data_IF_367377940660
#
_entry.id   IF_367377940660
#
_cell.length_a   1.000
_cell.length_b   1.000
_cell.length_c   1.000
_cell.angle_alpha   90.00
_cell.angle_beta   90.00
_cell.angle_gamma   90.00
#
_symmetry.space_group_name_H-M   'P 1'
#
loop_
_entity.id
_entity.type
_entity.pdbx_description
1 polymer ?
#
# COMPACT_ATOMS: atom_id res chain seq x y z
N UNK A 1 -13.33 0.85 13.37
CA UNK A 1 -13.76 -0.14 12.68
C UNK A 1 -12.50 -1.16 12.58
N UNK A 2 -12.80 -2.37 13.63
CA UNK A 2 -11.59 -3.60 13.38
C UNK A 2 -11.78 -4.28 12.12
N UNK A 3 -11.70 -3.74 10.85
CA UNK A 3 -11.75 -4.38 9.48
C UNK A 3 -10.40 -4.73 9.55
N UNK A 4 -10.09 -5.92 8.70
CA UNK A 4 -8.44 -6.65 8.37
C UNK A 4 -7.81 -6.10 7.51
N UNK A 5 -6.44 -5.96 7.37
CA UNK A 5 -6.09 -5.13 7.13
C UNK A 5 -5.70 -4.53 5.62
N UNK A 6 -6.12 -6.09 4.61
CA UNK A 6 -6.45 -6.23 3.50
C UNK A 6 -8.00 -5.05 3.07
N UNK A 7 -8.94 -5.29 3.51
CA UNK A 7 -9.76 -4.05 3.92
C UNK A 7 -9.88 -2.85 3.75
N UNK A 8 -8.79 -2.65 4.86
CA UNK A 8 -8.55 -1.13 5.36
C UNK A 8 -7.42 -0.98 4.18
N UNK A 9 -6.59 -1.55 3.74
CA UNK A 9 -5.74 -1.14 2.36
C UNK A 9 -6.35 -0.97 1.40
N UNK A 10 -7.96 -1.79 0.80
CA UNK A 10 -8.34 -1.19 -0.44
C UNK A 10 -9.17 -0.29 0.06
N UNK A 11 -9.67 0.39 1.09
CA UNK A 11 -10.39 1.57 1.37
C UNK A 11 -9.56 2.43 1.16
N UNK A 12 -8.39 2.67 1.58
CA UNK A 12 -7.19 3.63 1.60
C UNK A 12 -7.36 4.00 0.27
N UNK A 13 -6.61 3.18 -0.35
CA UNK A 13 -6.58 2.86 -1.73
C UNK A 13 -7.75 3.63 -2.72
N UNK A 14 -8.67 3.24 -1.92
CA UNK A 14 -10.22 3.62 -3.06
C UNK A 14 -10.31 5.30 -2.34
N UNK A 15 -10.33 6.11 -1.32
CA UNK A 15 -10.23 7.20 -1.12
C UNK A 15 -9.03 7.66 -1.73
N UNK A 16 -7.39 7.39 -1.39
CA UNK A 16 -6.83 7.81 -2.59
C UNK A 16 -7.22 7.86 -3.67
N UNK A 17 -7.41 7.29 -5.02
CA UNK A 17 -8.25 7.10 -6.14
C UNK A 17 -8.99 8.58 -6.21
N UNK A 18 -9.80 8.27 -5.82
CA UNK A 18 -11.12 9.08 -5.56
C UNK A 18 -10.97 10.54 -5.21
N UNK A 19 -9.33 11.26 -4.34
CA UNK A 19 -9.62 12.10 -4.10
C UNK A 19 -8.74 12.64 -5.25
N UNK A 20 -7.60 11.98 -5.68
CA UNK A 20 -6.91 12.21 -7.29
C UNK A 20 -7.28 12.74 -7.69
N UNK A 21 -8.60 11.49 -8.38
CA UNK A 21 -9.52 11.99 -9.98
C UNK A 21 -10.19 13.20 -9.46
N UNK A 22 -11.00 13.33 -7.97
CA UNK A 22 -12.12 14.34 -7.80
C UNK A 22 -10.91 15.84 -7.89
N UNK A 23 -9.52 16.38 -7.40
CA UNK A 23 -8.63 17.40 -7.46
C UNK A 23 -8.17 17.57 -8.81
N UNK A 24 -7.76 16.31 -10.01
CA UNK A 24 -6.82 16.78 -10.77
C UNK A 24 -7.90 16.46 -12.32
N UNK A 25 -9.05 16.09 -12.00
CA UNK A 25 -9.79 15.39 -13.02
C UNK A 25 -9.56 14.12 -14.29
N UNK A 26 -8.42 13.15 -13.38
CA UNK A 26 -7.81 12.06 -13.90
C UNK A 26 -7.98 11.04 -13.22
N UNK A 27 -9.19 9.98 -13.17
CA UNK A 27 -9.25 8.64 -12.83
C UNK A 27 -8.85 8.00 -13.27
N UNK A 28 -8.12 7.99 -14.42
CA UNK A 28 -7.17 6.70 -14.58
C UNK A 28 -5.57 6.53 -13.86
N UNK A 29 -5.22 8.07 -13.70
CA UNK A 29 -3.94 7.84 -12.87
C UNK A 29 -4.62 7.81 -11.28
N UNK A 30 -5.36 8.32 -10.90
CA UNK A 30 -5.79 8.19 -10.05
C UNK A 30 -6.09 6.40 -9.23
N UNK A 31 -6.56 5.67 -10.21
CA UNK A 31 -6.73 4.70 -10.04
C UNK A 31 -5.53 3.68 -10.27
N UNK A 32 -4.53 4.06 -11.31
CA UNK A 32 -2.89 3.35 -11.34
C UNK A 32 -2.10 3.95 -10.10
N UNK A 33 -2.27 5.10 -9.50
CA UNK A 33 -1.53 5.77 -8.02
C UNK A 33 -2.02 4.60 -6.91
N UNK A 34 -2.85 4.33 -6.86
CA UNK A 34 -3.97 3.61 -5.99
C UNK A 34 -3.01 2.60 -5.93
N UNK A 35 -3.02 2.16 -6.93
CA UNK A 35 -2.66 0.35 -7.09
C UNK A 35 -0.87 0.31 -6.86
N UNK A 36 -0.41 1.14 -7.21
CA UNK A 36 1.40 1.54 -7.89
C UNK A 36 2.11 1.85 -6.28
N UNK A 37 1.28 2.48 -5.54
CA UNK A 37 2.05 3.10 -4.33
C UNK A 37 1.22 2.21 -3.27
N UNK A 38 0.13 2.77 -3.30
CA UNK A 38 -0.60 2.25 -1.75
C UNK A 38 -0.73 1.05 -1.84
N UNK A 39 -1.37 0.32 -2.86
CA UNK A 39 -1.91 -1.56 -2.62
C UNK A 39 0.04 -1.81 -2.84
N UNK A 40 0.52 -1.47 -4.06
CA UNK A 40 1.61 -1.90 -4.56
C UNK A 40 1.34 -3.26 -5.06
N UNK A 41 0.28 -3.55 -5.32
CA UNK A 41 -0.19 -5.10 -5.46
C UNK A 41 -1.33 -4.80 -6.92
N UNK A 42 -1.52 -5.83 -7.95
CA UNK A 42 -2.51 -5.35 -9.10
C UNK A 42 -3.56 -6.90 -9.03
N UNK A 43 -4.37 -6.75 -8.00
CA UNK A 43 -5.40 -7.88 -8.42
C UNK A 43 -7.14 -7.32 -8.81
N UNK A 44 -7.48 -8.23 -8.91
CA UNK A 44 -8.66 -7.80 -9.83
C UNK A 44 -10.00 -7.56 -8.81
N UNK A 45 -9.65 -8.55 -7.65
CA UNK A 45 -10.92 -8.66 -6.29
C UNK A 45 -10.14 -6.83 -6.06
N UNK A 46 -8.77 -6.13 -5.92
CA UNK A 46 -8.72 -4.88 -5.39
C UNK A 46 -8.85 -3.74 -6.37
N UNK A 47 -8.74 -3.92 -7.48
CA UNK A 47 -9.16 -3.11 -8.57
C UNK A 47 -10.09 -2.58 -9.00
N UNK A 48 -11.12 -3.26 -8.95
CA UNK A 48 -13.00 -3.15 -9.40
C UNK A 48 -13.04 -1.94 -8.40
N UNK A 49 -13.17 -1.94 -6.56
CA UNK A 49 -13.78 -0.85 -5.97
C UNK A 49 -12.55 0.41 -6.11
N UNK A 50 -11.51 -0.08 -6.10
CA UNK A 50 -10.66 1.58 -6.48
C UNK A 50 -11.37 2.21 -8.22
N UNK A 51 -11.44 1.43 -9.24
CA UNK A 51 -11.76 1.95 -10.12
C UNK A 51 -13.18 2.95 -9.92
N UNK A 52 -14.26 1.83 -9.34
CA UNK A 52 -15.93 2.50 -8.86
C UNK A 52 -15.41 4.17 -7.95
N UNK A 53 -14.52 3.96 -6.88
CA UNK A 53 -14.25 4.84 -6.37
C UNK A 53 -13.95 6.74 -7.40
N UNK A 54 -13.10 5.96 -7.59
CA UNK A 54 -12.24 6.98 -9.01
C UNK A 54 -13.60 7.57 -9.91
N UNK A 55 -13.57 6.49 -10.45
CA UNK A 55 -14.98 7.34 -11.39
C UNK A 55 -15.69 7.99 -10.74
N UNK A 56 -16.81 7.37 -9.19
CA UNK A 56 -17.56 8.23 -8.59
C UNK A 56 -17.17 9.56 -8.43
N UNK A 57 -15.05 9.99 -7.67
CA UNK A 57 -14.89 10.52 -7.60
C UNK A 57 -14.55 11.91 -8.36
N UNK A 58 -15.10 11.32 -9.73
CA UNK A 58 -14.52 12.71 -10.96
C UNK A 58 -15.70 12.77 -11.41
N UNK A 59 -17.05 11.78 -11.26
CA UNK A 59 -18.12 12.19 -11.34
C UNK A 59 -18.58 13.61 -10.79
N UNK A 60 -18.54 13.31 -9.15
CA UNK A 60 -18.93 14.28 -8.20
C UNK A 60 -18.37 15.61 -8.31
N UNK A 61 -16.57 15.80 -8.72
CA UNK A 61 -16.19 16.70 -8.92
C UNK A 61 -16.57 17.42 -10.15
N UNK A 62 -16.83 16.78 -11.26
CA UNK A 62 -17.43 17.02 -12.43
C UNK A 62 -18.66 18.07 -12.31
N UNK A 63 -19.55 17.27 -11.72
CA UNK A 63 -21.03 17.68 -11.44
C UNK A 63 -20.94 19.26 -10.34
N UNK A 64 -19.82 19.54 -9.44
CA UNK A 64 -19.62 20.68 -8.94
C UNK A 64 -18.84 21.75 -9.64
N UNK A 65 -18.29 21.73 -10.23
CA UNK A 65 -17.03 22.15 -10.78
C UNK A 65 -17.09 22.54 -12.97
N UNK A 66 -18.10 21.54 -13.01
CA UNK A 66 -18.12 21.08 -14.07
C UNK A 66 -16.93 20.34 -15.10
N UNK A 67 -16.81 19.71 -16.17
CA UNK A 67 -15.98 18.81 -17.02
C UNK A 67 -14.86 19.26 -17.48
N UNK A 68 -14.26 20.47 -17.33
CA UNK A 68 -13.49 21.25 -18.04
C UNK A 68 -12.05 20.11 -17.56
N UNK A 69 -11.02 20.32 -18.25
CA UNK A 69 -9.75 19.93 -17.94
C UNK A 69 -9.54 20.74 -16.70
N UNK A 70 -8.41 20.47 -16.55
CA UNK A 70 -7.92 20.61 -14.89
C UNK A 70 -6.75 22.07 -15.65
N UNK A 71 -6.27 21.78 -17.10
CA UNK A 71 -5.31 22.48 -17.33
C UNK A 71 -5.27 22.61 -18.73
N UNK A 72 -5.48 23.99 -19.12
CA UNK A 72 -5.50 23.57 -21.12
C UNK A 72 -4.34 24.07 -21.40
N UNK A 73 -3.65 22.94 -22.19
CA UNK A 73 -2.30 22.30 -22.78
C UNK A 73 -2.70 22.96 -24.59
N UNK A 74 -1.80 23.73 -25.05
CA UNK A 74 -2.00 23.13 -26.60
C UNK A 74 -1.66 22.12 -26.81
N UNK A 75 -2.14 21.44 -28.13
CA UNK A 75 -1.56 20.55 -28.61
C UNK A 75 -0.04 20.61 -29.20
N UNK A 76 0.95 20.30 -28.39
CA UNK A 76 2.06 20.41 -28.88
C UNK A 76 2.73 19.08 -29.33
N UNK A 77 4.12 18.91 -30.31
CA UNK A 77 5.24 17.88 -30.17
C UNK A 77 6.42 17.83 -30.04
N UNK A 78 7.09 16.98 -29.63
CA UNK A 78 8.33 17.23 -29.24
C UNK A 78 9.09 17.40 -30.45
N UNK A 79 8.69 17.41 -31.49
CA UNK A 79 9.81 17.76 -32.79
C UNK A 79 10.52 16.99 -33.33
N UNK A 80 11.57 16.69 -34.52
CA UNK A 80 12.33 16.02 -34.77
C UNK A 80 12.87 14.96 -33.60
N UNK A 81 13.14 13.61 -34.01
CA UNK A 81 13.85 12.89 -33.07
C UNK A 81 15.33 13.08 -32.49
N UNK A 82 15.61 14.08 -33.52
CA UNK A 82 17.26 14.63 -33.09
C UNK A 82 16.99 14.98 -31.10
N UNK A 83 16.38 15.69 -31.37
CA UNK A 83 15.96 16.26 -29.62
C UNK A 83 15.74 15.28 -28.68
N UNK A 84 15.57 13.91 -28.84
CA UNK A 84 15.81 13.12 -28.14
C UNK A 84 17.13 13.20 -26.38
N UNK A 85 18.36 13.30 -27.74
CA UNK A 85 19.38 12.93 -26.12
C UNK A 85 19.30 14.37 -25.03
N UNK A 86 18.41 15.64 -25.71
CA UNK A 86 18.34 16.55 -24.99
C UNK A 86 17.52 16.51 -24.07
N UNK A 87 16.26 15.59 -24.13
CA UNK A 87 15.29 15.08 -23.70
C UNK A 87 15.77 13.98 -22.48
N UNK A 88 16.91 13.63 -22.90
CA UNK A 88 17.62 12.24 -21.99
C UNK A 88 18.59 13.21 -20.71
N UNK A 89 19.14 13.99 -21.01
CA UNK A 89 19.62 15.35 -19.96
C UNK A 89 18.68 15.84 -19.31
N UNK A 90 17.83 16.28 -19.60
CA UNK A 90 16.64 17.04 -19.18
C UNK A 90 15.91 15.88 -17.59
N UNK A 91 16.04 14.56 -18.52
CA UNK A 91 15.25 13.67 -17.34
C UNK A 91 16.27 13.40 -16.64
N UNK A 92 17.84 13.24 -16.69
CA UNK A 92 18.52 13.06 -15.59
C UNK A 92 18.58 14.50 -14.75
N UNK A 93 18.90 15.61 -15.11
CA UNK A 93 18.47 16.74 -14.12
C UNK A 93 17.09 16.88 -13.28
N UNK A 94 16.17 16.04 -13.80
CA UNK A 94 14.83 15.98 -13.17
C UNK A 94 15.37 15.10 -12.10
N UNK A 95 15.66 14.20 -12.32
CA UNK A 95 15.75 12.74 -11.56
C UNK A 95 16.78 13.35 -10.38
N UNK A 96 17.64 13.84 -10.55
CA UNK A 96 18.85 14.69 -9.41
C UNK A 96 17.69 15.56 -8.58
N UNK A 97 17.13 16.25 -8.84
CA UNK A 97 16.42 17.28 -8.06
C UNK A 97 15.16 16.53 -7.67
N UNK A 98 14.50 15.40 -8.37
CA UNK A 98 13.47 14.26 -7.11
C UNK A 98 14.73 14.01 -6.27
N UNK A 99 16.21 13.40 -6.43
CA UNK A 99 16.57 12.98 -5.27
C UNK A 99 16.78 14.06 -4.56
N UNK A 100 17.13 15.02 -4.61
CA UNK A 100 17.77 16.15 -3.42
C UNK A 100 16.09 16.22 -2.97
N UNK A 101 15.29 16.20 -3.01
CA UNK A 101 13.92 17.07 -3.03
C UNK A 101 13.64 15.75 -1.93
N UNK A 102 13.80 14.32 -2.29
CA UNK A 102 13.60 13.74 -1.45
C UNK A 102 14.97 13.78 -0.27
N UNK A 103 15.85 13.63 -0.28
CA UNK A 103 17.20 13.46 0.48
C UNK A 103 16.37 14.84 2.00
N UNK A 104 16.08 15.75 1.10
CA UNK A 104 15.52 17.18 1.99
C UNK A 104 14.41 17.30 2.96
N UNK A 105 13.68 16.41 2.13
CA UNK A 105 12.17 15.99 2.87
C UNK A 105 12.08 15.02 4.28
N UNK A 106 13.45 14.22 4.00
CA UNK A 106 13.97 13.41 5.08
C UNK A 106 14.70 14.12 5.92
N UNK A 107 14.67 15.33 5.89
CA UNK A 107 15.74 15.82 6.89
C UNK A 107 14.90 15.51 8.73
N UNK A 108 15.45 15.17 9.41
CA UNK A 108 14.98 15.33 10.86
C UNK A 108 15.86 16.43 11.45
N UNK A 109 16.61 16.95 11.26
CA UNK A 109 17.10 18.23 11.75
C UNK A 109 15.65 18.97 12.48
N UNK A 110 14.90 19.52 12.25
CA UNK A 110 13.45 20.18 12.23
C UNK A 110 12.97 19.30 13.26
N UNK A 111 12.77 18.48 13.26
CA UNK A 111 11.46 18.12 13.68
C UNK A 111 12.01 17.76 15.90
N UNK A 112 12.77 18.02 15.62
CA UNK A 112 13.67 18.28 17.67
C UNK A 112 12.60 20.05 18.03
N UNK A 113 12.40 20.63 17.10
CA UNK A 113 11.59 22.04 17.42
C UNK A 113 9.95 22.06 18.17
N UNK A 114 9.82 22.63 18.78
CA UNK A 114 8.30 22.49 19.01
C UNK A 114 7.37 22.83 18.17
N UNK A 115 6.37 22.55 18.05
CA UNK A 115 5.93 22.21 16.86
C UNK A 115 5.12 23.67 16.15
N UNK A 116 4.97 24.74 17.61
CA UNK A 116 4.09 26.26 17.12
C UNK A 116 5.40 27.01 16.19
N UNK A 117 6.88 26.41 16.66
CA UNK A 117 7.66 26.90 15.95
C UNK A 117 8.34 26.68 14.40
N UNK A 118 7.89 25.56 14.24
CA UNK A 118 8.51 24.81 13.10
C UNK A 118 7.34 25.18 12.40
N UNK A 119 6.12 25.32 12.37
CA UNK A 119 4.98 26.25 11.71
C UNK A 119 5.57 27.77 11.77
N UNK A 120 5.93 28.54 12.66
CA UNK A 120 5.86 29.70 11.93
C UNK A 120 7.21 30.17 11.53
N UNK A 121 8.19 28.88 11.69
CA UNK A 121 9.35 29.26 10.47
C UNK A 121 9.17 29.21 8.98
N UNK A 122 8.34 27.82 8.99
CA UNK A 122 8.08 27.91 7.25
C UNK A 122 6.80 28.86 6.96
N UNK A 123 5.82 29.32 7.66
CA UNK A 123 5.07 30.26 7.65
C UNK A 123 5.91 31.73 7.02
N UNK A 124 6.36 32.05 8.13
CA UNK A 124 7.67 32.77 8.31
C UNK A 124 8.41 32.80 6.78
N UNK A 125 9.49 31.55 6.01
CA UNK A 125 9.78 31.55 4.90
C UNK A 125 9.07 31.75 3.90
N UNK A 126 8.26 30.91 3.82
CA UNK A 126 7.08 31.00 2.65
C UNK A 126 6.41 32.22 2.34
N UNK A 127 6.36 32.97 3.22
CA UNK A 127 5.67 34.49 3.47
C UNK A 127 6.86 35.87 3.00
N UNK A 128 8.37 35.64 3.26
CA UNK A 128 9.31 36.23 2.43
C UNK A 128 9.67 35.97 1.18
N UNK A 129 9.71 34.42 0.71
CA UNK A 129 9.80 34.20 -0.94
C UNK A 129 9.05 34.95 -1.95
N UNK A 130 7.57 34.80 -0.87
CA UNK A 130 6.37 34.81 -1.56
C UNK A 130 5.85 36.62 -1.98
N UNK A 131 6.53 37.29 -0.89
CA UNK A 131 7.12 38.88 -1.45
C UNK A 131 7.28 39.17 -2.35
N UNK A 132 8.52 38.93 -2.85
CA UNK A 132 8.90 38.53 -4.28
C UNK A 132 8.30 37.52 -5.68
N UNK A 133 7.93 36.52 -5.18
CA UNK A 133 7.17 35.50 -6.11
C UNK A 133 6.11 34.81 -5.64
N UNK A 134 5.09 35.51 -5.43
CA UNK A 134 3.82 34.60 -5.20
C UNK A 134 3.36 33.73 -5.52
N UNK A 135 4.22 33.55 -6.76
CA UNK A 135 3.69 32.48 -7.85
C UNK A 135 4.10 30.85 -6.76
N UNK A 136 5.37 30.77 -6.21
CA UNK A 136 5.48 30.09 -4.93
C UNK A 136 4.35 30.01 -4.09
N UNK A 137 3.59 30.26 -3.85
CA UNK A 137 2.40 29.89 -2.73
C UNK A 137 1.58 29.24 -3.40
N UNK A 138 0.68 28.29 -2.72
CA UNK A 138 -0.31 27.46 -2.50
C UNK A 138 0.15 25.93 -3.61
N UNK A 139 -0.81 25.25 -4.10
CA UNK A 139 -0.78 24.51 -4.79
C UNK A 139 0.21 24.78 -6.13
N UNK A 140 -0.37 25.90 -7.18
CA UNK A 140 0.38 26.30 -8.14
C UNK A 140 -0.16 26.17 -9.36
N UNK A 141 -1.40 25.72 -9.19
CA UNK A 141 -1.95 25.27 -10.66
C UNK A 141 -2.01 26.64 -11.84
N UNK A 142 -2.08 27.95 -11.14
CA UNK A 142 -1.99 28.75 -12.20
C UNK A 142 -0.22 29.06 -12.83
N UNK A 143 0.76 28.65 -12.11
CA UNK A 143 1.96 28.68 -12.34
C UNK A 143 2.42 27.38 -13.25
N UNK A 144 1.32 26.14 -13.13
CA UNK A 144 1.76 25.21 -13.75
C UNK A 144 1.30 25.41 -15.45
N UNK A 145 -0.29 26.04 -14.83
CA UNK A 145 -0.59 26.23 -16.55
C UNK A 145 0.36 26.83 -17.42
N UNK A 146 0.77 28.15 -16.71
CA UNK A 146 1.34 29.29 -17.44
C UNK A 146 2.66 28.78 -17.54
N UNK A 147 3.62 27.76 -16.96
CA UNK A 147 4.72 26.71 -17.32
C UNK A 147 4.37 26.22 -18.77
N UNK A 148 3.21 25.72 -18.49
CA UNK A 148 2.98 24.38 -19.91
C UNK A 148 2.59 25.46 -21.08
N UNK A 149 2.17 26.38 -21.18
CA UNK A 149 1.86 27.44 -22.30
C UNK A 149 3.27 27.89 -22.85
N UNK A 150 4.60 28.39 -21.75
CA UNK A 150 5.98 29.14 -21.66
C UNK A 150 5.66 30.33 -21.74
N UNK A 151 4.70 31.39 -20.87
CA UNK A 151 4.50 32.35 -20.66
C UNK A 151 4.88 32.80 -19.51
N UNK A 152 5.77 32.09 -18.89
CA UNK A 152 6.52 32.17 -17.40
C UNK A 152 7.95 32.57 -18.14
N UNK A 153 8.18 34.29 -17.05
CA UNK A 153 9.43 34.50 -17.36
C UNK A 153 10.89 33.42 -16.99
N UNK A 154 11.88 33.34 -16.87
CA UNK A 154 12.97 32.28 -16.76
C UNK A 154 13.55 32.82 -15.06
N UNK A 155 12.80 34.09 -14.65
CA UNK A 155 13.31 33.93 -12.90
C UNK A 155 12.20 33.83 -11.81
N UNK A 156 10.84 33.66 -12.83
CA UNK A 156 10.15 33.14 -11.79
C UNK A 156 10.23 31.18 -12.20
N UNK A 157 10.40 30.59 -13.12
CA UNK A 157 10.21 29.37 -13.37
C UNK A 157 11.87 29.32 -12.59
N UNK A 158 12.75 29.65 -12.43
CA UNK A 158 14.04 29.49 -11.34
C UNK A 158 13.33 29.42 -10.04
N UNK A 159 12.70 30.55 -9.32
CA UNK A 159 12.62 30.21 -8.19
C UNK A 159 11.08 29.41 -8.11
N UNK A 160 10.41 28.72 -9.00
CA UNK A 160 9.53 28.00 -8.81
C UNK A 160 11.01 26.40 -8.88
N UNK A 161 11.61 26.30 -9.23
CA UNK A 161 12.64 25.09 -9.36
C UNK A 161 13.27 25.37 -7.85
N UNK A 162 13.68 26.09 -7.28
CA UNK A 162 14.90 26.15 -6.47
C UNK A 162 13.55 26.70 -5.13
N UNK A 163 12.82 27.93 -4.89
CA UNK A 163 12.16 27.92 -3.92
C UNK A 163 10.93 27.25 -3.24
N UNK A 164 9.95 26.96 -4.63
CA UNK A 164 9.19 26.12 -4.06
C UNK A 164 9.41 24.45 -3.62
N UNK A 165 11.10 24.13 -4.09
CA UNK A 165 11.61 22.32 -4.18
C UNK A 165 12.09 22.58 -2.61
N UNK A 166 12.59 23.67 -2.31
CA UNK A 166 12.87 24.24 -1.10
C UNK A 166 11.79 23.90 0.22
N UNK A 167 11.28 24.84 0.18
CA UNK A 167 9.90 25.24 0.92
C UNK A 167 9.05 24.29 1.10
N UNK A 168 8.92 23.52 -0.03
CA UNK A 168 8.02 22.03 0.22
C UNK A 168 8.60 21.00 0.93
N UNK A 169 9.74 20.71 0.29
CA UNK A 169 10.80 20.04 1.48
C UNK A 169 10.78 19.75 2.55
N UNK A 170 11.14 21.53 3.18
CA UNK A 170 11.37 21.98 4.67
C UNK A 170 9.90 21.65 5.52
N UNK A 171 9.17 22.37 4.62
CA UNK A 171 7.34 21.47 5.15
C UNK A 171 7.10 20.44 5.29
N UNK A 172 7.49 19.29 4.63
CA UNK A 172 7.31 18.14 4.80
C UNK A 172 8.51 17.48 5.97
N UNK A 173 9.90 18.11 6.01
CA UNK A 173 10.73 17.41 6.82
C UNK A 173 10.31 17.86 8.45
N UNK A 174 9.66 19.23 8.26
CA UNK A 174 8.91 19.40 9.66
C UNK A 174 8.05 18.80 10.20
N UNK A 175 7.47 17.73 9.63
CA UNK A 175 6.45 16.56 10.01
C UNK A 175 4.91 18.14 9.66
N UNK A 176 4.53 18.49 9.02
CA UNK A 176 3.34 18.90 8.65
C UNK A 176 2.77 18.56 7.72
N UNK A 177 1.23 18.19 8.03
CA UNK A 177 0.73 17.56 6.89
C UNK A 177 0.42 18.23 5.47
N UNK A 178 1.41 18.19 4.39
CA UNK A 178 1.24 18.61 3.29
C UNK A 178 0.71 17.48 1.81
N UNK A 179 0.18 18.01 0.93
CA UNK A 179 -0.14 17.13 -0.34
C UNK A 179 1.32 17.74 -0.99
N UNK A 180 1.98 16.62 -1.40
CA UNK A 180 2.92 16.57 -2.31
C UNK A 180 2.96 16.78 -3.75
N UNK A 181 2.05 16.07 -4.02
CA UNK A 181 1.83 16.08 -6.12
C UNK A 181 1.75 17.07 -6.52
N UNK A 182 0.85 18.56 -6.11
CA UNK A 182 0.63 19.34 -6.77
C UNK A 182 1.95 20.64 -7.18
N UNK A 183 2.91 20.43 -5.79
CA UNK A 183 4.32 21.07 -5.98
C UNK A 183 4.97 20.29 -6.57
N UNK A 184 5.07 18.83 -6.87
CA UNK A 184 6.14 17.99 -7.55
C UNK A 184 5.93 18.34 -8.87
N UNK A 185 4.57 18.57 -9.37
CA UNK A 185 4.26 18.37 -10.90
C UNK A 185 4.72 20.09 -11.25
N UNK A 186 4.56 21.14 -10.10
CA UNK A 186 4.93 22.26 -10.85
C UNK A 186 6.30 22.32 -10.30
N UNK A 187 6.85 21.85 -9.97
CA UNK A 187 8.83 22.19 -9.76
C UNK A 187 9.23 21.23 -11.29
N UNK A 188 8.82 20.02 -11.24
CA UNK A 188 8.90 19.51 -12.40
C UNK A 188 8.40 19.92 -13.95
N UNK A 189 7.52 20.91 -14.23
CA UNK A 189 7.09 21.79 -15.55
C UNK A 189 7.83 22.59 -15.06
N UNK A 190 8.62 23.41 -14.31
CA UNK A 190 9.30 24.38 -14.04
C UNK A 190 10.60 23.92 -14.58
N UNK A 191 11.02 23.32 -14.23
CA UNK A 191 12.49 22.81 -14.29
C UNK A 191 12.56 22.24 -15.94
N UNK A 192 11.81 21.75 -16.30
CA UNK A 192 11.13 20.98 -18.05
C UNK A 192 11.50 22.33 -19.03
N UNK A 193 10.45 23.09 -18.18
CA UNK A 193 10.25 24.44 -19.15
C UNK A 193 11.67 25.27 -19.42
N UNK A 194 12.32 25.59 -18.28
CA UNK A 194 13.99 26.09 -17.78
C UNK A 194 15.16 25.16 -19.20
N UNK A 195 14.45 23.97 -19.13
CA UNK A 195 15.32 23.26 -19.99
C UNK A 195 14.85 22.76 -21.03
N UNK A 196 13.89 23.31 -21.59
CA UNK A 196 13.22 23.06 -23.13
C UNK A 196 14.10 24.95 -23.72
N UNK A 197 13.86 25.74 -22.50
CA UNK A 197 14.20 27.50 -23.00
C UNK A 197 16.05 27.50 -23.16
N UNK A 198 16.78 26.76 -22.73
CA UNK A 198 18.43 26.47 -22.64
C UNK A 198 18.50 25.19 -23.81
N UNK A 199 17.67 24.50 -24.16
CA UNK A 199 17.81 23.26 -25.66
C UNK A 199 17.56 24.51 -26.52
N UNK A 200 16.77 25.46 -26.77
CA UNK A 200 16.31 26.89 -27.48
C UNK A 200 17.42 27.33 -27.64
N UNK A 201 18.22 28.05 -27.03
CA UNK A 201 19.17 28.79 -26.61
C UNK A 201 20.60 28.33 -27.16
N UNK A 202 20.46 26.85 -27.01
CA UNK A 202 21.87 26.35 -27.47
C UNK A 202 21.88 25.86 -28.84
N UNK A 203 21.01 25.15 -29.36
CA UNK A 203 20.44 24.89 -30.95
C UNK A 203 19.49 25.56 -31.46
N UNK A 204 19.74 27.27 -31.83
CA UNK A 204 18.97 27.63 -32.96
C UNK A 204 17.83 27.13 -33.75
N UNK A 205 17.22 27.24 -33.82
CA UNK A 205 15.99 26.87 -35.12
C UNK A 205 16.20 24.94 -35.18
N UNK A 206 16.20 24.38 -34.21
CA UNK A 206 15.47 23.27 -33.69
C UNK A 206 14.96 23.06 -32.04
N UNK A 207 14.28 24.34 -32.09
CA UNK A 207 13.60 24.29 -30.43
C UNK A 207 12.80 23.37 -30.43
N UNK A 208 12.75 23.27 -29.47
CA UNK A 208 12.27 22.39 -28.60
C UNK A 208 11.02 23.20 -27.57
N UNK A 209 9.37 23.10 -28.15
CA UNK A 209 8.96 24.12 -27.55
C UNK A 209 9.01 23.65 -25.80
N UNK A 210 9.51 24.90 -25.39
CA UNK A 210 9.38 25.08 -23.65
C UNK A 210 8.06 24.10 -23.25
N UNK A 211 6.93 24.07 -23.33
CA UNK A 211 5.47 24.22 -22.93
C UNK A 211 5.99 22.49 -23.09
N UNK A 212 5.96 21.66 -24.36
CA UNK A 212 6.25 20.15 -24.24
C UNK A 212 7.48 19.79 -22.99
N UNK A 213 8.77 20.28 -23.06
CA UNK A 213 9.23 19.64 -22.04
C UNK A 213 9.11 20.07 -20.83
N UNK A 214 7.95 21.25 -20.36
CA UNK A 214 7.41 21.60 -19.15
C UNK A 214 6.59 20.24 -19.29
N UNK A 215 5.69 19.86 -19.85
CA UNK A 215 4.59 18.48 -20.10
C UNK A 215 5.97 17.41 -19.35
N UNK A 216 6.91 17.13 -19.88
CA UNK A 216 7.51 16.02 -20.08
C UNK A 216 8.37 15.96 -18.73
N UNK A 217 8.68 17.29 -18.14
CA UNK A 217 9.13 17.29 -16.73
C UNK A 217 8.50 17.19 -15.42
N UNK A 218 7.12 17.83 -15.79
CA UNK A 218 6.49 17.60 -15.01
C UNK A 218 5.78 16.11 -14.60
N UNK A 219 5.98 15.69 -15.67
CA UNK A 219 5.77 13.52 -15.35
C UNK A 219 7.05 13.10 -14.88
N UNK A 220 8.34 13.29 -15.62
CA UNK A 220 9.28 12.96 -15.00
C UNK A 220 9.49 12.83 -13.59
N UNK A 221 9.23 14.20 -12.96
CA UNK A 221 9.07 14.54 -11.66
C UNK A 221 8.18 13.77 -10.62
N UNK A 222 7.21 14.33 -11.09
CA UNK A 222 6.11 12.91 -10.17
C UNK A 222 6.62 11.50 -10.35
N UNK A 223 7.27 10.77 -11.47
CA UNK A 223 7.68 9.84 -11.48
C UNK A 223 8.53 9.32 -10.50
N UNK A 224 9.74 10.04 -10.71
CA UNK A 224 10.97 10.12 -9.85
C UNK A 224 10.82 10.18 -8.42
N UNK A 225 10.54 11.03 -8.01
CA UNK A 225 9.70 11.23 -6.46
C UNK A 225 8.67 10.20 -5.84
N UNK A 226 7.63 10.09 -6.70
CA UNK A 226 6.88 9.32 -6.03
C UNK A 226 7.82 7.80 -6.15
N UNK A 227 8.33 7.15 -7.33
CA UNK A 227 8.50 6.31 -8.04
C UNK A 227 7.21 5.05 -8.54
N UNK A 228 6.90 6.37 -9.12
CA UNK A 228 5.71 5.31 -9.78
C UNK A 228 5.34 5.71 -11.31
N UNK A 229 6.17 5.08 -12.09
CA UNK A 229 6.17 5.41 -13.41
C UNK A 229 4.93 5.42 -14.46
N UNK A 230 3.64 4.32 -13.91
CA UNK A 230 2.77 4.11 -14.76
C UNK A 230 1.76 5.60 -14.33
N UNK A 231 1.55 5.67 -13.53
CA UNK A 231 0.84 6.65 -12.47
C UNK A 231 1.19 7.95 -13.16
N UNK A 232 2.65 8.51 -13.44
CA UNK A 232 3.12 9.45 -13.80
C UNK A 232 2.59 9.70 -15.32
N UNK A 233 2.78 8.51 -16.25
CA UNK A 233 2.43 8.27 -17.67
C UNK A 233 1.25 8.86 -17.55
N UNK A 234 0.48 8.06 -16.83
CA UNK A 234 -1.35 8.27 -16.96
C UNK A 234 -1.88 9.83 -17.01
N UNK A 235 -1.24 10.12 -15.95
CA UNK A 235 -1.55 11.63 -15.40
C UNK A 235 -0.87 12.57 -16.38
N UNK A 236 0.44 12.27 -17.49
CA UNK A 236 0.66 13.30 -18.32
C UNK A 236 -0.22 13.15 -19.22
N UNK A 237 -1.10 11.97 -19.77
CA UNK A 237 -1.78 11.44 -20.85
C UNK A 237 -3.08 12.49 -20.31
N UNK A 238 -3.99 11.95 -19.47
CA UNK A 238 -4.96 12.60 -19.00
C UNK A 238 -5.17 14.01 -18.71
N UNK A 239 -3.76 14.59 -18.22
CA UNK A 239 -3.58 16.10 -17.98
C UNK A 239 -3.66 17.06 -19.02
N UNK A 240 -2.89 15.96 -20.23
CA UNK A 240 -2.77 16.70 -21.73
C UNK A 240 -3.62 16.34 -22.67
N UNK A 241 -4.31 15.60 -22.48
CA UNK A 241 -5.25 15.09 -23.31
C UNK A 241 -4.10 15.00 -25.10
N UNK A 242 -3.10 14.60 -25.42
CA UNK A 242 -2.10 14.02 -26.01
C UNK A 242 -1.37 12.90 -26.38
N UNK A 243 -1.69 12.40 -26.96
CA UNK A 243 -1.62 10.80 -26.65
C UNK A 243 0.31 10.88 -27.72
N UNK A 244 0.41 11.86 -27.72
CA UNK A 244 1.65 12.48 -28.88
C UNK A 244 3.04 12.29 -28.02
N UNK A 245 2.50 12.85 -26.77
CA UNK A 245 3.44 12.74 -25.41
C UNK A 245 3.94 11.54 -24.56
N UNK A 246 3.28 10.56 -24.85
CA UNK A 246 3.43 9.11 -24.64
C UNK A 246 4.83 8.79 -24.51
N UNK A 247 5.00 8.59 -25.77
CA UNK A 247 6.10 7.89 -26.08
C UNK A 247 7.28 8.82 -25.42
N UNK A 248 7.53 9.85 -25.85
CA UNK A 248 8.72 10.83 -24.93
C UNK A 248 8.82 10.72 -23.58
N UNK A 249 7.39 10.76 -23.26
CA UNK A 249 7.38 11.04 -21.37
C UNK A 249 7.42 9.61 -21.16
N UNK A 250 7.42 8.65 -21.83
CA UNK A 250 7.78 7.13 -21.40
C UNK A 250 9.44 7.08 -21.19
N UNK A 251 10.20 8.21 -22.24
CA UNK A 251 11.57 8.01 -21.74
C UNK A 251 12.16 8.91 -20.61
N UNK A 252 11.29 9.91 -20.62
CA UNK A 252 11.61 11.15 -18.93
C UNK A 252 11.73 10.36 -18.21
N UNK A 253 10.04 9.72 -18.17
CA UNK A 253 9.43 9.22 -17.00
C UNK A 253 10.76 7.95 -16.03
N UNK A 254 10.78 7.21 -17.04
CA UNK A 254 12.15 6.11 -16.95
C UNK A 254 13.04 6.32 -16.60
N UNK A 255 14.22 7.45 -17.37
CA UNK A 255 15.33 8.23 -17.64
C UNK A 255 15.40 8.41 -16.26
N UNK A 256 14.22 9.69 -15.31
CA UNK A 256 14.20 10.08 -14.22
C UNK A 256 14.10 9.54 -12.79
N UNK A 257 13.09 7.97 -12.91
CA UNK A 257 13.33 7.46 -11.82
C UNK A 257 14.33 6.86 -11.74
N UNK A 258 15.06 6.10 -12.90
CA UNK A 258 16.46 5.29 -12.65
C UNK A 258 17.40 6.10 -11.98
N UNK A 259 17.41 7.26 -12.66
CA UNK A 259 18.18 8.65 -11.59
C UNK A 259 18.12 8.93 -10.65
N UNK A 260 16.91 9.00 -10.14
CA UNK A 260 16.69 9.26 -8.36
C UNK A 260 16.94 7.48 -7.90
N UNK A 261 16.39 6.31 -8.40
CA UNK A 261 16.89 5.43 -7.55
C UNK A 261 18.31 4.80 -7.97
N UNK A 262 18.90 5.44 -8.77
CA UNK A 262 20.37 4.78 -8.75
C UNK A 262 21.65 5.52 -8.43
N UNK A 263 21.29 6.58 -9.06
CA UNK A 263 22.32 7.96 -8.41
C UNK A 263 22.02 8.34 -7.08
N UNK A 264 20.86 8.63 -6.90
CA UNK A 264 20.47 9.31 -5.30
C UNK A 264 19.95 8.42 -4.56
N UNK A 265 20.15 7.15 -4.36
CA UNK A 265 19.75 6.03 -4.29
C UNK A 265 18.46 6.73 -2.84
N UNK A 266 17.60 6.51 -3.54
CA UNK A 266 15.78 6.63 -3.28
C UNK A 266 14.84 6.03 -3.49
N UNK A 267 14.16 5.35 -2.67
CA UNK A 267 13.30 4.38 -2.92
C UNK A 267 11.50 4.73 -2.88
N UNK A 268 12.05 6.23 -3.30
CA UNK A 268 10.59 6.87 -3.17
C UNK A 268 9.82 7.55 -2.23
N UNK A 269 9.19 8.70 -2.25
CA UNK A 269 8.63 9.41 -0.98
C UNK A 269 7.97 8.30 0.11
N UNK A 270 6.88 7.70 -0.35
CA UNK A 270 5.73 7.27 0.20
C UNK A 270 6.66 5.62 1.13
N UNK A 271 7.98 4.95 0.23
CA UNK A 271 8.01 4.25 1.02
C UNK A 271 9.14 4.61 1.92
N UNK A 272 9.53 5.84 1.39
CA UNK A 272 10.42 6.51 2.91
C UNK A 272 10.23 6.69 3.92
N UNK A 273 9.12 7.00 3.96
CA UNK A 273 8.07 7.87 4.60
C UNK A 273 7.66 6.95 5.90
N UNK A 274 7.37 5.58 5.01
CA UNK A 274 6.97 4.30 5.91
C UNK A 274 7.84 3.55 6.68
N UNK A 275 9.35 3.78 6.17
CA UNK A 275 10.59 3.41 6.78
C UNK A 275 10.49 3.89 8.29
N UNK A 276 9.95 4.44 8.29
CA UNK A 276 10.11 5.32 10.16
C UNK A 276 8.86 5.08 11.06
N UNK A 277 8.13 4.63 10.47
CA UNK A 277 6.87 3.92 11.37
C UNK A 277 6.00 2.69 11.38
N UNK A 278 6.04 1.99 10.33
CA UNK A 278 5.83 0.71 10.19
C UNK A 278 7.11 -0.69 10.41
N UNK A 279 6.74 -1.13 11.18
CA UNK A 279 7.66 -2.34 11.06
C UNK A 279 8.26 -3.44 10.23
N UNK A 280 8.56 -4.36 9.83
CA UNK A 280 9.74 -4.86 9.22
C UNK A 280 8.52 -5.85 8.04
N UNK A 281 7.46 -5.17 7.49
CA UNK A 281 7.79 -5.92 5.94
C UNK A 281 8.57 -5.71 5.22
N UNK A 282 9.70 -5.80 5.50
CA UNK A 282 10.90 -5.50 4.53
C UNK A 282 11.32 -6.91 4.45
N UNK A 283 10.93 -7.92 5.19
CA UNK A 283 11.64 -9.42 5.09
C UNK A 283 10.86 -10.04 3.80
N UNK A 284 11.59 -10.64 2.72
CA UNK A 284 11.16 -11.54 1.62
C UNK A 284 9.97 -12.06 2.09
N UNK A 285 10.06 -12.50 3.05
CA UNK A 285 9.15 -13.77 3.36
C UNK A 285 8.01 -13.53 3.89
N UNK A 286 7.93 -11.79 4.45
CA UNK A 286 6.66 -11.09 5.00
C UNK A 286 5.57 -10.42 3.88
N UNK A 287 6.78 -10.31 2.72
CA UNK A 287 6.22 -9.52 1.79
C UNK A 287 5.25 -11.04 0.78
N UNK A 288 6.31 -11.70 0.58
CA UNK A 288 5.50 -13.45 0.44
C UNK A 288 4.04 -13.80 1.18
N UNK A 289 4.34 -13.76 2.46
CA UNK A 289 2.91 -14.18 3.52
C UNK A 289 2.12 -13.18 3.14
N UNK A 290 1.89 -11.84 2.52
CA UNK A 290 1.21 -10.83 2.74
C UNK A 290 0.52 -10.89 1.78
N UNK A 291 0.97 -11.53 0.59
CA UNK A 291 -0.26 -12.11 -0.80
C UNK A 291 -0.95 -12.85 -0.57
N UNK A 292 -0.96 -13.67 0.63
CA UNK A 292 -1.31 -14.97 0.37
C UNK A 292 -2.55 -15.28 1.50
N UNK A 293 -3.85 -15.32 1.41
CA UNK A 293 -5.19 -14.95 2.49
C UNK A 293 -4.84 -16.45 3.36
N UNK A 294 -5.65 -16.30 4.37
CA UNK A 294 -5.67 -17.37 5.03
C UNK A 294 -6.66 -18.58 4.64
N UNK A 295 -7.38 -18.95 3.86
CA UNK A 295 -8.30 -19.46 3.74
C UNK A 295 -7.55 -20.45 2.62
N UNK A 296 -6.31 -19.87 1.87
CA UNK A 296 -5.51 -20.75 1.05
C UNK A 296 -4.56 -21.90 1.41
N UNK A 297 -4.46 -22.03 3.08
CA UNK A 297 -3.45 -22.05 3.55
C UNK A 297 -3.87 -23.18 5.15
N UNK A 298 -5.23 -22.82 5.00
CA UNK A 298 -5.85 -23.24 6.54
C UNK A 298 -6.66 -24.48 6.20
N UNK A 299 -6.65 -25.38 7.48
CA UNK A 299 -7.00 -26.57 7.58
C UNK A 299 -8.82 -26.33 8.13
N UNK A 300 -9.13 -27.22 6.87
CA UNK A 300 -10.90 -27.44 7.11
C UNK A 300 -11.86 -28.29 7.85
N UNK A 301 -11.00 -29.54 7.96
CA UNK A 301 -11.38 -30.70 8.74
C UNK A 301 -11.33 -30.51 10.14
N UNK A 302 -11.62 -30.59 10.46
CA UNK A 302 -11.80 -29.59 11.89
C UNK A 302 -13.84 -30.10 12.70
N UNK A 303 -13.30 -30.45 14.14
CA UNK A 303 -15.03 -30.77 14.69
C UNK A 303 -14.69 -30.03 16.24
N UNK A 304 -15.84 -29.56 16.44
CA UNK A 304 -16.08 -28.96 17.83
C UNK A 304 -16.61 -29.25 18.82
N UNK A 305 -15.96 -29.57 20.18
CA UNK A 305 -16.71 -29.93 20.77
C UNK A 305 -16.20 -29.56 22.74
N UNK A 306 -17.20 -29.60 23.40
CA UNK A 306 -16.94 -29.57 24.72
C UNK A 306 -15.79 -30.50 25.49
N UNK A 307 -15.37 -29.63 26.75
CA UNK A 307 -14.01 -30.69 27.27
C UNK A 307 -13.98 -32.38 27.74
N UNK A 308 -15.74 -31.99 28.34
CA UNK A 308 -15.98 -33.17 28.94
C UNK A 308 -16.86 -33.85 27.66
N UNK A 309 -16.15 -35.32 27.23
CA UNK A 309 -17.05 -36.16 26.06
C UNK A 309 -17.77 -37.54 26.58
N UNK A 310 -18.82 -38.22 26.01
CA UNK A 310 -18.93 -39.34 26.61
C UNK A 310 -17.88 -40.29 25.36
N UNK A 311 -17.98 -41.32 25.94
CA UNK A 311 -16.80 -42.84 24.74
C UNK A 311 -17.27 -42.73 23.63
N UNK A 312 -19.19 -42.56 23.46
CA UNK A 312 -20.07 -43.30 22.19
C UNK A 312 -19.88 -41.07 21.19
N UNK A 313 -19.70 -40.37 21.92
CA UNK A 313 -19.53 -38.95 21.23
C UNK A 313 -18.02 -38.69 20.79
N UNK A 314 -17.44 -38.92 21.28
CA UNK A 314 -15.92 -39.15 20.96
C UNK A 314 -15.62 -39.86 19.71
N UNK A 315 -16.60 -41.50 19.79
CA UNK A 315 -16.49 -41.70 18.57
C UNK A 315 -16.89 -41.74 17.40
N UNK A 316 -18.03 -40.89 17.68
CA UNK A 316 -19.22 -40.74 16.57
C UNK A 316 -18.40 -39.21 15.92
N UNK A 317 -17.67 -38.49 17.08
CA UNK A 317 -16.60 -37.41 16.46
C UNK A 317 -15.40 -37.82 15.20
N UNK A 318 -14.72 -39.10 15.87
CA UNK A 318 -14.12 -39.72 15.18
C UNK A 318 -14.39 -40.51 13.38
N UNK A 319 -15.35 -40.54 13.49
CA UNK A 319 -15.83 -41.26 12.01
C UNK A 319 -16.38 -40.03 11.37
N UNK A 320 -16.80 -39.14 11.46
CA UNK A 320 -16.57 -37.84 10.77
C UNK A 320 -14.99 -37.14 9.70
N UNK A 321 -14.11 -38.10 10.43
CA UNK A 321 -12.98 -38.04 10.08
C UNK A 321 -11.76 -36.66 10.11
N UNK A 322 -11.97 -36.50 11.06
CA UNK A 322 -11.17 -34.98 11.78
C UNK A 322 -9.59 -34.96 11.37
N UNK A 323 -9.08 -34.19 11.16
CA UNK A 323 -7.70 -33.81 11.20
C UNK A 323 -7.71 -33.42 13.04
N UNK A 324 -8.28 -32.27 13.24
CA UNK A 324 -8.32 -31.27 14.77
C UNK A 324 -9.75 -31.01 14.96
N UNK A 325 -9.29 -31.37 16.60
CA UNK A 325 -11.01 -31.26 17.40
C UNK A 325 -10.55 -30.18 18.26
N UNK A 326 -11.56 -28.76 18.22
CA UNK A 326 -11.26 -27.98 18.80
C UNK A 326 -12.26 -28.07 19.84
N UNK A 327 -11.65 -27.77 21.03
CA UNK A 327 -11.89 -27.80 22.56
C UNK A 327 -12.80 -26.17 22.79
N UNK A 328 -13.85 -26.08 23.45
CA UNK A 328 -14.40 -25.28 24.52
C UNK A 328 -14.21 -24.59 25.16
N UNK A 329 -13.92 -23.89 25.91
CA UNK A 329 -14.28 -23.73 26.97
C UNK A 329 -15.44 -22.91 28.05
N UNK A 330 -15.89 -23.82 29.21
CA UNK A 330 -17.51 -24.05 29.63
C UNK A 330 -18.28 -22.33 29.37
N UNK A 331 -17.72 -21.16 29.17
CA UNK A 331 -18.48 -20.05 29.58
C UNK A 331 -18.46 -19.10 28.25
N UNK A 332 -17.84 -19.40 27.17
CA UNK A 332 -18.08 -18.20 25.90
C UNK A 332 -18.24 -19.01 24.50
N UNK A 333 -18.43 -20.34 24.51
CA UNK A 333 -18.89 -20.69 22.92
C UNK A 333 -17.52 -20.58 22.36
N UNK A 334 -16.29 -20.43 22.73
CA UNK A 334 -14.71 -20.28 22.15
C UNK A 334 -13.72 -20.79 22.19
N UNK A 335 -13.35 -21.43 21.45
CA UNK A 335 -12.13 -22.72 21.41
C UNK A 335 -10.87 -22.27 21.80
N UNK A 336 -10.52 -22.60 23.00
CA UNK A 336 -9.09 -22.17 23.38
C UNK A 336 -8.46 -23.27 23.38
N UNK A 337 -8.49 -24.58 23.18
CA UNK A 337 -7.58 -25.73 22.49
C UNK A 337 -8.17 -26.36 21.39
N UNK A 338 -6.49 -27.00 21.24
CA UNK A 338 -6.73 -27.67 19.76
C UNK A 338 -6.21 -28.87 20.02
N UNK A 339 -6.53 -30.23 19.81
CA UNK A 339 -5.98 -31.71 19.71
C UNK A 339 -6.11 -32.24 18.28
N UNK A 340 -5.23 -33.10 18.26
CA UNK A 340 -5.20 -34.17 17.10
C UNK A 340 -6.44 -35.13 17.31
N UNK A 341 -7.02 -35.13 16.32
CA UNK A 341 -8.11 -36.40 16.18
C UNK A 341 -7.00 -37.94 16.46
N UNK A 342 -5.81 -37.81 15.93
CA UNK A 342 -5.67 -38.89 15.88
C UNK A 342 -4.69 -39.30 17.49
N UNK A 343 -4.57 -38.31 18.03
CA UNK A 343 -4.30 -38.79 19.23
C UNK A 343 -5.36 -38.81 20.38
N UNK A 344 -6.49 -38.84 20.38
CA UNK A 344 -7.98 -38.89 20.75
C UNK A 344 -7.95 -40.50 20.22
N UNK A 345 -8.23 -40.73 19.23
CA UNK A 345 -7.99 -42.41 18.37
C UNK A 345 -7.14 -43.38 18.65
N UNK A 346 -5.80 -42.89 19.07
CA UNK A 346 -4.97 -43.53 19.85
C UNK A 346 -5.33 -43.84 21.37
N UNK A 347 -5.35 -43.16 21.87
CA UNK A 347 -6.38 -43.46 23.19
C UNK A 347 -7.29 -43.74 23.73
N UNK A 348 -8.51 -44.16 22.85
CA UNK A 348 -9.69 -44.84 22.78
C UNK A 348 -9.06 -46.11 22.13
N UNK A 349 -8.00 -46.36 21.34
CA UNK A 349 -7.82 -47.80 20.64
C UNK A 349 -7.14 -48.53 22.19
N UNK A 350 -5.94 -47.62 22.84
CA UNK A 350 -5.04 -48.44 24.03
C UNK A 350 -6.66 -48.32 25.37
N UNK A 351 -7.49 -47.62 25.23
CA UNK A 351 -8.27 -47.90 26.40
C UNK A 351 -9.53 -48.99 26.54
N UNK A 352 -9.68 -49.48 25.02
CA UNK A 352 -10.21 -50.72 24.51
C UNK A 352 -9.78 -51.94 24.57
N UNK A 353 -7.96 -52.02 24.30
CA UNK A 353 -7.20 -53.06 24.88
C UNK A 353 -6.91 -53.74 25.73
N UNK A 354 -6.95 -52.79 26.98
CA UNK A 354 -6.60 -52.84 28.40
C UNK A 354 -7.63 -54.12 28.79
N UNK A 355 -7.21 -55.07 29.40
CA UNK A 355 -8.39 -56.11 29.84
C UNK A 355 -9.23 -55.99 31.08
N UNK A 356 -10.46 -56.15 30.67
CA UNK A 356 -11.35 -55.55 32.19
C UNK A 356 -11.05 -56.41 33.44
N UNK A 357 -10.85 -55.84 34.35
CA UNK A 357 -10.98 -56.59 35.39
C UNK A 357 -12.51 -56.90 36.36
N UNK A 358 -13.76 -56.72 35.26
CA UNK A 358 -14.51 -57.08 35.90
C UNK A 358 -15.59 -56.30 35.14
N UNK A 359 -16.73 -57.41 34.44
CA UNK A 359 -17.66 -57.17 33.85
C UNK A 359 -19.10 -55.55 34.13
N UNK A 360 -18.85 -55.57 35.37
CA UNK A 360 -19.55 -54.66 36.12
C UNK A 360 -18.59 -53.34 36.06
N UNK A 361 -17.73 -53.20 35.49
CA UNK A 361 -16.53 -51.97 35.73
C UNK A 361 -16.95 -51.23 33.75
N UNK A 362 -17.26 -52.32 32.72
CA UNK A 362 -17.39 -51.92 31.50
C UNK A 362 -18.90 -51.18 31.50
N UNK A 363 -19.78 -51.19 32.38
CA UNK A 363 -21.33 -50.42 32.07
C UNK A 363 -20.61 -49.17 32.51
N UNK A 364 -20.14 -49.22 33.80
CA UNK A 364 -20.06 -47.40 34.18
C UNK A 364 -18.99 -46.48 33.80
N UNK A 365 -17.76 -47.35 33.07
CA UNK A 365 -17.04 -46.67 32.32
C UNK A 365 -17.45 -46.16 31.28
N UNK A 366 -18.42 -46.96 30.34
CA UNK A 366 -19.19 -46.55 29.54
C UNK A 366 -19.69 -45.01 29.18
N UNK A 367 -20.29 -44.85 30.67
CA UNK A 367 -20.82 -43.53 30.94
C UNK A 367 -20.02 -42.60 31.37
N UNK A 368 -19.10 -42.47 32.18
CA UNK A 368 -17.87 -41.59 32.36
C UNK A 368 -17.58 -40.92 31.42
N UNK A 369 -17.46 -39.38 31.82
CA UNK A 369 -17.11 -38.56 30.44
C UNK A 369 -15.51 -38.77 30.71
N UNK A 370 -15.23 -38.31 29.53
CA UNK A 370 -13.74 -38.54 28.93
C UNK A 370 -13.68 -36.93 28.85
N UNK A 371 -12.40 -36.63 30.30
CA UNK A 371 -11.58 -35.17 30.00
C UNK A 371 -10.86 -34.89 28.73
N UNK A 372 -10.59 -34.03 27.32
CA UNK A 372 -10.32 -34.41 26.52
C UNK A 372 -9.29 -33.59 27.12
N UNK A 373 -8.39 -32.90 28.24
CA UNK A 373 -7.12 -32.32 28.73
C UNK A 373 -6.18 -33.60 29.05
N UNK A 374 -7.02 -34.54 29.77
CA UNK A 374 -5.80 -35.48 30.29
C UNK A 374 -5.60 -36.60 29.05
N UNK A 375 -6.30 -36.83 27.56
CA UNK A 375 -5.97 -37.53 26.66
C UNK A 375 -3.66 -36.80 26.62
N UNK A 376 -3.25 -37.97 26.62
CA UNK A 376 -2.03 -38.22 26.00
C UNK A 376 -1.90 -37.78 24.59
N UNK A 377 -1.35 -36.28 24.61
CA UNK A 377 -1.16 -35.54 23.11
C UNK A 377 -0.42 -34.29 23.18
N UNK A 378 -0.10 -33.47 21.89
CA UNK A 378 0.42 -32.52 21.88
C UNK A 378 -1.05 -31.53 21.33
N UNK A 379 -1.26 -30.42 22.32
CA UNK A 379 -2.34 -29.32 22.43
C UNK A 379 -2.06 -28.22 21.93
N UNK A 380 -2.53 -27.25 21.20
CA UNK A 380 -2.18 -25.97 20.39
C UNK A 380 -2.81 -25.02 21.34
N UNK A 381 -2.66 -24.01 21.63
CA UNK A 381 -3.04 -22.76 22.06
C UNK A 381 -3.76 -22.23 21.12
N UNK A 382 -4.85 -21.83 21.04
CA UNK A 382 -5.85 -20.96 20.34
C UNK A 382 -6.23 -19.92 20.38
N UNK A 383 -5.87 -19.13 19.14
CA UNK A 383 -6.00 -17.32 19.30
C UNK A 383 -7.37 -17.08 18.00
N UNK A 384 -8.25 -16.53 18.23
CA UNK A 384 -8.73 -15.86 16.85
C UNK A 384 -8.12 -15.31 15.84
N UNK A 385 -8.50 -15.59 14.63
CA UNK A 385 -8.05 -14.73 12.87
C UNK A 385 -9.61 -14.58 12.29
N UNK A 386 -9.33 -13.60 11.74
CA UNK A 386 -10.53 -13.50 10.45
C UNK A 386 -9.85 -13.97 9.00
N UNK A 387 -11.18 -14.64 8.10
CA UNK A 387 -11.12 -15.43 7.30
C UNK A 387 -10.02 -14.38 6.16
N UNK A 388 -10.38 -13.05 6.50
CA UNK A 388 -9.69 -12.34 4.80
C UNK A 388 -8.40 -11.69 5.56
N UNK A 389 -7.99 -12.19 6.86
CA UNK A 389 -6.58 -11.77 6.82
C UNK A 389 -5.50 -12.65 6.29
N UNK A 390 -4.26 -11.65 6.22
CA UNK A 390 -3.40 -12.48 5.19
C UNK A 390 -2.93 -13.31 6.23
N UNK A 391 -1.63 -14.42 5.25
CA UNK A 391 -0.52 -15.01 6.28
C UNK A 391 0.58 -14.25 6.95
N UNK A 392 0.88 -13.56 6.54
CA UNK A 392 1.90 -12.21 7.46
C UNK A 392 0.86 -12.02 8.75
N UNK A 393 -0.57 -11.60 8.86
CA UNK A 393 -0.90 -11.16 9.74
C UNK A 393 -1.25 -12.69 10.68
N UNK A 394 -1.33 -13.78 9.92
CA UNK A 394 -1.56 -15.05 11.03
C UNK A 394 -0.29 -14.77 11.79
N UNK A 395 0.96 -14.92 10.81
CA UNK A 395 2.00 -15.07 11.19
C UNK A 395 2.56 -14.30 12.66
N UNK A 396 2.18 -12.51 12.52
CA UNK A 396 2.49 -11.64 13.49
C UNK A 396 1.40 -11.86 14.81
N UNK A 397 0.31 -13.09 14.46
CA UNK A 397 -0.31 -12.83 15.72
C UNK A 397 -0.28 -14.18 16.25
N UNK A 398 0.18 -14.88 15.87
CA UNK A 398 1.24 -16.24 16.72
C UNK A 398 2.05 -15.74 17.28
N UNK A 399 2.94 -14.54 17.08
CA UNK A 399 4.04 -14.54 17.51
C UNK A 399 3.36 -13.72 18.67
N UNK A 400 3.15 -12.67 18.49
CA UNK A 400 2.21 -11.51 19.73
C UNK A 400 1.50 -12.47 20.60
N UNK A 401 0.24 -13.28 20.49
CA UNK A 401 -0.12 -13.96 21.10
C UNK A 401 0.65 -14.98 21.97
N UNK A 402 1.70 -15.40 21.38
CA UNK A 402 2.70 -16.54 21.73
C UNK A 402 1.42 -17.94 21.97
N UNK A 403 1.19 -18.11 21.35
CA UNK A 403 -0.09 -19.29 20.20
C UNK A 403 0.53 -20.06 20.07
N UNK A 404 0.23 -21.57 19.79
CA UNK A 404 1.10 -22.70 18.67
C UNK A 404 -0.39 -22.56 17.34
N UNK A 405 -1.65 -22.01 17.59
CA UNK A 405 -2.64 -21.98 16.06
C UNK A 405 -3.38 -21.11 16.55
N UNK A 406 -4.06 -20.86 15.07
CA UNK A 406 -5.19 -20.11 15.03
C UNK A 406 -6.61 -20.21 14.45
N UNK A 407 -7.37 -20.26 15.04
CA UNK A 407 -8.96 -20.44 14.62
C UNK A 407 -9.46 -19.36 13.54
N UNK A 408 -9.95 -19.84 12.19
CA UNK A 408 -10.32 -18.77 11.29
C UNK A 408 -11.85 -18.38 11.51
N UNK A 409 -12.38 -17.37 12.25
CA UNK A 409 -13.32 -17.01 12.40
C UNK A 409 -14.37 -15.93 10.75
N UNK A 410 -15.48 -16.69 10.58
CA UNK A 410 -16.10 -15.58 9.56
C UNK A 410 -17.47 -15.29 10.28
N UNK A 411 -17.83 -14.37 9.75
CA UNK A 411 -19.18 -13.48 9.79
C UNK A 411 -19.08 -11.97 10.66
N UNK A 412 -19.84 -11.42 10.53
CA UNK A 412 -19.80 -9.65 10.98
C UNK A 412 -20.60 -9.66 12.68
N UNK A 413 -20.68 -10.30 12.62
CA UNK A 413 -22.21 -10.27 13.93
C UNK A 413 -21.56 -11.80 15.47
N UNK A 414 -20.77 -11.03 16.26
CA UNK A 414 -20.85 -11.81 17.65
C UNK A 414 -21.78 -12.72 17.40
N UNK A 415 -23.18 -13.56 17.24
CA UNK A 415 -23.68 -14.29 17.40
C UNK A 415 -23.60 -15.53 16.11
N UNK A 416 -23.44 -14.82 15.12
CA UNK A 416 -23.19 -15.79 14.17
C UNK A 416 -21.57 -16.21 13.66
N UNK A 417 -20.12 -16.19 13.92
CA UNK A 417 -19.33 -16.27 14.06
C UNK A 417 -19.55 -17.41 13.79
N UNK A 418 -19.12 -18.26 12.61
CA UNK A 418 -19.00 -19.81 12.32
C UNK A 418 -17.11 -19.54 12.43
N UNK A 419 -16.53 -21.11 12.70
CA UNK A 419 -14.92 -20.84 12.73
C UNK A 419 -15.13 -22.08 11.48
N UNK A 420 -14.47 -21.14 10.67
CA UNK A 420 -14.37 -21.90 9.15
C UNK A 420 -12.65 -23.03 9.06
N UNK A 421 -11.86 -22.91 9.85
CA UNK A 421 -10.61 -23.79 9.75
C UNK A 421 -9.61 -23.15 10.74
N UNK A 422 -8.46 -23.93 11.25
CA UNK A 422 -7.42 -23.70 11.43
C UNK A 422 -6.17 -23.36 10.70
N UNK A 423 -5.28 -22.50 11.27
CA UNK A 423 -3.97 -22.46 10.57
C UNK A 423 -3.40 -22.83 11.65
N UNK A 424 -1.93 -23.40 11.53
CA UNK A 424 -0.84 -23.65 12.36
C UNK A 424 0.41 -23.00 11.88
N UNK A 425 1.51 -22.88 12.89
CA UNK A 425 2.42 -22.29 12.42
C UNK A 425 3.09 -22.93 11.44
N UNK A 426 3.54 -24.35 11.55
CA UNK A 426 3.82 -25.46 10.77
C UNK A 426 3.46 -25.43 9.66
N UNK A 427 1.92 -24.68 9.21
CA UNK A 427 1.22 -24.88 7.90
C UNK A 427 2.05 -23.01 7.16
N UNK A 428 1.94 -22.52 7.80
CA UNK A 428 2.85 -20.90 7.30
C UNK A 428 3.86 -21.56 6.94
N UNK A 429 4.91 -22.47 7.50
CA UNK A 429 6.12 -22.38 7.35
C UNK A 429 6.27 -23.70 5.80
N UNK A 430 5.51 -24.40 5.87
CA UNK A 430 5.56 -25.55 4.76
C UNK A 430 5.72 -24.86 3.86
N UNK A 431 3.96 -23.76 3.83
CA UNK A 431 3.89 -23.13 2.42
C UNK A 431 5.38 -22.28 1.79
N UNK A 432 5.89 -21.66 2.77
CA UNK A 432 7.04 -21.02 2.16
C UNK A 432 8.07 -22.07 1.49
N UNK A 433 8.23 -23.15 2.12
CA UNK A 433 9.46 -23.92 2.14
C UNK A 433 9.03 -24.61 0.63
N UNK A 434 7.59 -24.43 0.05
CA UNK A 434 7.61 -24.99 -1.16
C UNK A 434 7.52 -24.34 -2.48
N UNK A 435 8.00 -23.03 -2.01
CA UNK A 435 8.08 -21.82 -3.15
C UNK A 435 9.44 -21.68 -3.72
N UNK A 436 10.65 -22.90 -3.22
CA UNK A 436 11.97 -22.67 -3.17
C UNK A 436 11.81 -23.74 -4.50
#
# INVERSE_FOLDING_TARGET
LRLPHNSLRVLVACGTAAGISASFNTPIAGVIFAMEVVMMEYTIAGFMPVILASTMGAVVAQLVYGSEPAFQVPTVSLGPLSNLPWLVVTALVIGLLAGLFIHLARSERIKGLPVWLRLSLVALATAAVAWWYPEVQGIGYDSLEASLTGDLAVDVLLALVVAKLLLTAVTVASGIPIGIIGPVLVIGAAAGGLMGLFGGWLWPGRGADPGVYAMLGMAAMMGAVLQAPLAALMALLELTHNPNIILPGMLAVVVSCLTSRQLCRCDGFFISATRHGLHPLQQPLMQALSRVSVPAVMERSLERTPRMVTRERARALLARNPIWILIERSSDDKPTLALKAADLARWLMEAESAPPDDEAAEAQEAEEPIDLLEIPGVRLELAPIHLQATLSEAFERLNDQAVDALYVEHGNRPKQKRISGIITRGAIERYYRFDD
#
